data_IF_304055815543
#
_entry.id   IF_304055815543
#
_cell.length_a   1.000
_cell.length_b   1.000
_cell.length_c   1.000
_cell.angle_alpha   90.00
_cell.angle_beta   90.00
_cell.angle_gamma   90.00
#
_symmetry.space_group_name_H-M   'P 1'
#
loop_
_entity.id
_entity.type
_entity.pdbx_description
1 polymer ?
#
# COMPACT_ATOMS: atom_id res chain seq x y z
N UNK A 1 2.44 12.49 -7.13
CA UNK A 1 2.30 11.77 -5.71
C UNK A 1 0.72 11.39 -5.89
N UNK A 2 0.36 9.80 -5.56
CA UNK A 2 -0.71 9.42 -6.33
C UNK A 2 -1.67 9.74 -6.03
N UNK A 3 -2.14 11.15 -5.27
CA UNK A 3 -3.42 11.57 -5.13
C UNK A 3 -3.17 12.61 -6.28
N UNK A 4 -2.52 13.11 -6.70
CA UNK A 4 -2.30 14.16 -7.73
C UNK A 4 -3.22 14.06 -8.98
N UNK A 5 -3.00 12.74 -9.97
CA UNK A 5 -3.68 12.44 -10.18
C UNK A 5 -5.02 12.38 -10.44
N UNK A 6 -5.99 11.82 -9.33
CA UNK A 6 -7.26 12.55 -9.14
C UNK A 6 -7.31 13.85 -9.09
N UNK A 7 -6.66 15.10 -8.48
CA UNK A 7 -6.59 16.59 -8.36
C UNK A 7 -6.31 17.12 -9.75
N UNK A 8 -5.32 16.74 -10.31
CA UNK A 8 -5.43 17.55 -11.84
C UNK A 8 -6.32 17.34 -12.54
N UNK A 9 -7.21 15.99 -12.76
CA UNK A 9 -8.68 15.99 -13.10
C UNK A 9 -9.55 17.14 -12.80
N UNK A 10 -8.91 17.46 -11.53
CA UNK A 10 -10.55 18.27 -10.89
C UNK A 10 -10.01 19.37 -10.85
N UNK A 11 -9.23 19.78 -11.12
CA UNK A 11 -8.40 21.32 -11.33
C UNK A 11 -8.43 21.67 -9.88
N UNK A 12 -7.88 20.62 -8.98
CA UNK A 12 -7.17 21.13 -7.80
C UNK A 12 -5.79 21.60 -7.14
N UNK A 13 -5.67 22.32 -6.22
CA UNK A 13 -4.16 22.40 -6.19
C UNK A 13 -3.60 21.41 -5.99
N UNK A 14 -2.31 21.13 -6.24
CA UNK A 14 -1.09 19.90 -6.29
C UNK A 14 -1.19 19.83 -5.24
N UNK A 15 -1.12 18.49 -4.64
CA UNK A 15 -0.70 17.87 -3.38
C UNK A 15 0.32 18.84 -2.77
N UNK A 16 0.22 19.03 -1.30
CA UNK A 16 1.61 19.54 -0.63
C UNK A 16 3.10 18.43 -0.55
N UNK A 17 3.92 19.65 -0.43
CA UNK A 17 5.10 18.96 -0.46
C UNK A 17 5.10 17.50 0.53
N UNK A 18 5.95 16.83 -0.19
CA UNK A 18 5.86 15.16 0.75
C UNK A 18 6.50 15.41 1.93
N UNK A 19 7.30 16.55 2.63
CA UNK A 19 7.58 16.52 3.86
C UNK A 19 6.35 17.52 4.71
N UNK A 20 5.45 18.04 4.30
CA UNK A 20 3.99 18.58 4.74
C UNK A 20 3.14 16.99 5.47
N UNK A 21 3.13 15.93 4.04
CA UNK A 21 2.38 14.54 4.93
C UNK A 21 3.34 14.37 5.67
N UNK A 22 4.98 13.79 6.40
CA UNK A 22 6.12 13.23 7.03
C UNK A 22 5.50 14.24 8.14
N UNK A 23 5.24 15.68 8.25
CA UNK A 23 5.10 16.55 9.48
C UNK A 23 3.58 16.30 10.31
N UNK A 24 2.82 16.63 9.38
CA UNK A 24 1.45 16.26 9.65
C UNK A 24 1.38 14.88 10.27
N UNK A 25 1.94 13.50 9.65
CA UNK A 25 1.93 12.13 9.93
C UNK A 25 2.38 12.22 11.31
N UNK A 26 3.62 12.87 11.49
CA UNK A 26 4.05 13.20 13.31
C UNK A 26 3.45 13.79 14.03
N UNK A 27 2.59 14.62 14.15
CA UNK A 27 2.06 15.38 14.70
C UNK A 27 0.73 14.77 15.54
N UNK A 28 -0.14 13.78 14.15
CA UNK A 28 -1.45 13.19 14.70
C UNK A 28 -0.86 12.12 15.22
N UNK A 29 0.56 11.57 15.07
CA UNK A 29 0.51 10.33 16.12
C UNK A 29 0.91 8.95 14.90
N UNK A 30 0.46 9.48 13.70
CA UNK A 30 0.79 8.04 12.58
C UNK A 30 1.71 7.56 12.76
N UNK A 31 2.91 8.14 12.97
CA UNK A 31 4.39 7.80 12.80
C UNK A 31 4.77 7.62 14.36
N UNK A 32 5.83 6.40 14.97
CA UNK A 32 6.76 7.03 16.22
C UNK A 32 8.19 5.89 15.68
N UNK A 33 9.09 6.21 16.03
CA UNK A 33 10.66 6.01 16.00
C UNK A 33 10.47 3.77 16.54
N UNK A 34 9.94 3.73 17.14
CA UNK A 34 9.17 1.79 17.63
C UNK A 34 8.49 1.49 17.11
N UNK A 35 7.84 1.67 16.31
CA UNK A 35 6.71 1.30 15.51
C UNK A 35 6.77 1.69 13.93
N UNK A 36 7.07 2.51 13.50
CA UNK A 36 6.65 3.16 11.92
C UNK A 36 5.76 3.78 12.02
N UNK A 37 5.29 3.73 10.46
CA UNK A 37 3.99 4.19 10.27
C UNK A 37 3.03 2.92 10.41
N UNK A 38 1.77 3.92 11.60
CA UNK A 38 0.55 3.14 11.54
C UNK A 38 -0.38 2.88 10.36
N UNK A 39 -1.00 1.35 10.49
CA UNK A 39 -2.15 1.97 9.14
C UNK A 39 -3.26 2.55 9.49
N UNK A 40 -3.66 2.98 11.07
CA UNK A 40 -4.98 3.62 11.10
C UNK A 40 -4.20 5.22 11.47
N UNK A 41 -3.38 5.40 11.90
CA UNK A 41 -2.52 6.70 11.59
C UNK A 41 -2.62 7.06 9.86
N UNK A 42 -2.14 6.34 8.94
CA UNK A 42 -2.23 6.67 7.68
C UNK A 42 -3.60 7.07 7.00
N UNK A 43 -4.56 5.96 7.87
CA UNK A 43 -6.05 6.63 6.99
C UNK A 43 -6.09 8.11 7.54
N UNK A 44 -5.84 8.25 8.42
CA UNK A 44 -6.09 9.41 9.65
C UNK A 44 -5.46 10.68 8.30
N UNK A 45 -3.89 10.22 8.27
CA UNK A 45 -3.47 11.39 7.48
C UNK A 45 -3.89 11.53 6.06
N UNK A 46 -4.51 10.22 5.14
CA UNK A 46 -4.83 10.62 3.93
C UNK A 46 -6.44 11.33 4.22
N UNK A 47 -7.32 11.54 5.48
CA UNK A 47 -8.24 12.21 5.45
C UNK A 47 -8.35 13.67 5.95
N UNK A 48 -6.63 13.96 6.70
CA UNK A 48 -6.77 15.22 6.96
C UNK A 48 -6.41 15.89 5.32
N UNK A 49 -5.91 15.10 4.32
CA UNK A 49 -5.65 15.97 2.92
C UNK A 49 -6.87 15.19 1.87
N UNK A 50 -8.16 15.35 2.35
CA UNK A 50 -9.24 15.22 2.44
C UNK A 50 -9.88 14.32 0.92
N UNK A 51 -8.64 12.72 1.27
CA UNK A 51 -9.04 11.23 0.44
C UNK A 51 -9.88 10.73 1.65
N UNK A 52 -10.80 9.63 0.81
CA UNK A 52 -11.21 8.75 1.46
C UNK A 52 -10.64 7.60 1.70
N UNK A 53 -10.21 6.95 3.25
CA UNK A 53 -9.56 5.77 3.46
C UNK A 53 -9.95 5.23 4.81
N UNK A 54 -9.56 3.75 4.67
CA UNK A 54 -10.14 2.82 5.38
C UNK A 54 -9.03 1.88 5.44
N UNK A 55 -8.76 1.49 6.77
CA UNK A 55 -7.99 0.42 6.97
C UNK A 55 -8.45 -1.36 6.85
N UNK A 56 -8.12 -2.44 6.42
CA UNK A 56 -8.84 -3.33 6.21
C UNK A 56 -7.61 -4.50 6.40
N UNK A 57 -8.32 -5.89 6.61
CA UNK A 57 -7.78 -6.89 7.15
C UNK A 57 -8.61 -8.19 6.37
N UNK A 58 -7.39 -8.95 5.89
CA UNK A 58 -8.40 -10.21 5.73
C UNK A 58 -8.50 -10.38 3.85
N UNK A 59 -8.21 -9.48 3.31
CA UNK A 59 -8.37 -8.32 2.00
C UNK A 59 -7.99 -9.64 1.07
N UNK A 60 -8.40 -10.61 0.30
CA UNK A 60 -7.96 -11.29 -0.98
C UNK A 60 -7.73 -10.35 -2.24
N UNK A 61 -7.06 -11.05 -3.26
CA UNK A 61 -6.95 -10.94 -3.94
C UNK A 61 -8.12 -10.31 -5.18
N UNK A 62 -8.94 -11.04 -5.07
CA UNK A 62 -10.01 -10.54 -5.60
C UNK A 62 -10.77 -9.49 -5.25
N UNK A 63 -10.57 -9.05 -4.08
CA UNK A 63 -10.88 -7.77 -3.05
C UNK A 63 -10.19 -6.43 -3.38
N UNK A 64 -8.99 -7.06 -3.61
CA UNK A 64 -8.35 -6.05 -4.36
C UNK A 64 -8.00 -5.61 -5.61
N UNK A 65 -8.51 -6.46 -6.56
CA UNK A 65 -8.80 -6.17 -7.74
C UNK A 65 -10.02 -5.50 -8.16
N UNK A 66 -11.00 -6.24 -6.78
CA UNK A 66 -12.47 -5.05 -7.19
C UNK A 66 -12.23 -3.15 -6.34
N UNK A 67 -11.00 -3.67 -5.30
CA UNK A 67 -11.20 -1.77 -5.32
C UNK A 67 -10.28 -1.35 -5.83
N UNK A 68 -9.49 -1.80 -7.20
CA UNK A 68 -8.83 -1.32 -8.47
C UNK A 68 -10.06 -0.81 -9.53
N UNK A 69 -10.68 -1.86 -10.20
CA UNK A 69 -11.49 -1.39 -10.82
C UNK A 69 -12.78 -0.55 -10.20
N UNK A 70 -12.91 -0.17 -8.75
CA UNK A 70 -13.62 0.74 -8.84
C UNK A 70 -12.80 2.17 -8.03
N UNK A 71 -11.49 1.89 -9.27
CA UNK A 71 -10.72 3.36 -8.45
C UNK A 71 -10.32 3.68 -7.28
N UNK A 72 -10.12 3.07 -6.24
CA UNK A 72 -9.94 2.86 -5.28
C UNK A 72 -8.41 2.05 -4.97
N UNK A 73 -7.30 3.02 -4.20
CA UNK A 73 -5.43 2.11 -4.60
C UNK A 73 -5.80 1.62 -3.65
N UNK A 74 -5.24 0.43 -2.91
CA UNK A 74 -5.06 -0.52 -2.02
C UNK A 74 -3.29 -0.11 -1.93
N UNK A 75 -3.17 0.53 -0.53
CA UNK A 75 -1.81 0.92 -0.14
C UNK A 75 -1.54 -0.86 0.68
N UNK A 76 -0.73 -1.96 0.08
CA UNK A 76 -1.31 -3.14 1.01
C UNK A 76 0.47 -3.04 1.61
N UNK A 77 0.16 -4.47 2.74
CA UNK A 77 1.41 -4.52 3.62
C UNK A 77 1.82 -5.70 3.24
N UNK A 78 2.74 -5.92 2.89
CA UNK A 78 4.19 -6.90 2.44
C UNK A 78 5.29 -7.00 3.21
N UNK A 79 5.63 -8.15 3.33
CA UNK A 79 6.90 -8.24 3.17
C UNK A 79 8.11 -7.42 2.15
N UNK A 80 8.88 -6.93 2.55
CA UNK A 80 10.01 -6.00 2.38
C UNK A 80 10.23 -6.74 0.63
N UNK A 81 10.16 -5.88 -0.85
CA UNK A 81 9.98 -6.37 -1.62
C UNK A 81 9.43 -7.63 -2.38
N UNK A 82 8.87 -7.66 -1.96
CA UNK A 82 8.23 -9.18 -2.27
C UNK A 82 8.97 -10.30 -2.08
N UNK A 83 9.27 -10.35 -1.34
CA UNK A 83 10.62 -11.58 -0.62
C UNK A 83 9.69 -12.82 -0.33
N UNK A 84 9.38 -13.80 -1.05
CA UNK A 84 9.01 -15.11 -0.27
C UNK A 84 9.99 -16.18 0.73
N UNK A 85 10.75 -15.44 1.46
CA UNK A 85 11.73 -15.98 2.39
C UNK A 85 10.95 -15.85 3.81
N UNK A 86 10.67 -17.59 3.64
CA UNK A 86 9.79 -17.51 5.23
C UNK A 86 10.47 -17.35 6.43
N UNK A 87 10.35 -16.37 7.35
CA UNK A 87 11.09 -15.61 8.92
C UNK A 87 11.03 -16.83 9.48
N UNK A 88 12.26 -17.34 10.39
CA UNK A 88 11.99 -18.19 11.06
C UNK A 88 10.59 -18.24 11.83
N UNK A 89 10.70 -16.80 12.31
CA UNK A 89 9.28 -17.11 13.40
C UNK A 89 7.84 -17.07 12.40
N UNK A 90 7.79 -17.35 11.28
CA UNK A 90 6.83 -17.52 10.31
C UNK A 90 6.70 -18.87 10.40
N UNK A 91 7.47 -20.00 10.68
CA UNK A 91 7.74 -21.34 10.45
C UNK A 91 7.15 -21.80 11.65
N UNK A 92 7.47 -21.07 12.71
CA UNK A 92 6.84 -21.41 14.02
C UNK A 92 5.50 -21.24 14.55
N UNK A 93 4.93 -19.62 13.70
CA UNK A 93 3.36 -19.62 13.82
C UNK A 93 2.94 -19.39 12.58
N UNK A 94 2.31 -20.28 12.21
CA UNK A 94 1.58 -20.79 10.62
C UNK A 94 0.96 -19.39 9.98
N UNK A 95 0.29 -19.17 11.36
CA UNK A 95 -0.96 -18.53 10.75
C UNK A 95 -0.81 -16.91 10.61
N UNK A 96 0.40 -16.39 10.84
CA UNK A 96 0.48 -14.92 10.94
C UNK A 96 2.07 -14.52 9.78
N UNK A 97 1.60 -13.50 8.51
CA UNK A 97 2.96 -13.41 7.84
C UNK A 97 3.47 -11.92 8.54
N UNK A 98 4.69 -11.81 8.89
CA UNK A 98 5.93 -10.42 9.34
C UNK A 98 5.81 -9.42 7.74
N UNK A 99 4.44 -8.68 7.61
CA UNK A 99 5.27 -7.54 6.98
C UNK A 99 6.03 -6.53 7.87
N UNK A 100 6.24 -5.32 7.49
CA UNK A 100 6.58 -4.72 7.25
C UNK A 100 7.28 -2.86 6.53
N UNK A 101 6.28 -3.45 5.58
CA UNK A 101 6.61 -2.39 4.54
C UNK A 101 5.46 -2.03 3.46
N UNK A 102 5.45 -1.20 2.94
CA UNK A 102 4.35 -0.53 1.87
C UNK A 102 4.37 -1.01 0.91
N UNK A 103 3.74 -1.02 -0.17
CA UNK A 103 3.52 -0.94 -1.68
C UNK A 103 2.33 -0.28 -2.38
N UNK A 104 2.08 0.25 -2.88
CA UNK A 104 0.97 0.65 -3.84
C UNK A 104 0.30 -0.29 -4.86
N UNK A 105 -0.62 -0.91 -4.89
CA UNK A 105 -1.35 -1.80 -6.11
C UNK A 105 -1.24 -0.96 -7.04
N UNK A 106 -1.90 -1.18 -8.23
CA UNK A 106 -1.66 0.17 -9.41
C UNK A 106 -2.78 -0.50 -10.68
N UNK A 107 -2.35 -1.98 -10.11
CA UNK A 107 -3.13 -2.27 -11.76
C UNK A 107 -2.80 -3.73 -11.37
N UNK A 108 -3.32 -4.76 -12.66
CA UNK A 108 -3.15 -5.82 -12.41
C UNK A 108 -3.82 -6.56 -13.88
N UNK A 109 -3.10 -8.21 -14.05
CA UNK A 109 -3.58 -8.44 -15.12
C UNK A 109 -4.24 -10.15 -14.85
N UNK A 110 -5.00 -10.12 -15.41
CA UNK A 110 -5.90 -11.42 -15.95
C UNK A 110 -5.98 -12.36 -17.19
N UNK A 111 -6.35 -12.90 -17.06
CA UNK A 111 -6.35 -14.09 -18.53
C UNK A 111 -7.65 -15.19 -18.08
N UNK A 112 -7.24 -16.37 -17.15
CA UNK A 112 -8.10 -17.03 -16.36
C UNK A 112 -8.58 -17.28 -15.07
N UNK A 113 -8.61 -16.08 -14.44
CA UNK A 113 -7.45 -15.42 -12.92
C UNK A 113 -6.78 -14.83 -12.67
N UNK A 114 -6.32 -14.03 -12.32
CA UNK A 114 -5.42 -13.20 -11.41
C UNK A 114 -3.82 -13.72 -11.91
N UNK A 115 -3.35 -12.62 -12.64
CA UNK A 115 -1.79 -13.57 -13.22
C UNK A 115 -0.77 -12.72 -11.80
N UNK A 116 -1.49 -11.58 -11.33
CA UNK A 116 -0.34 -10.65 -11.09
C UNK A 116 -0.78 -9.44 -10.69
N UNK A 117 -0.12 -8.77 -9.74
CA UNK A 117 -0.25 -7.04 -9.74
C UNK A 117 0.87 -6.36 -10.12
N UNK A 118 0.78 -5.19 -10.53
CA UNK A 118 1.26 -4.27 -10.32
C UNK A 118 1.45 -2.94 -9.32
N UNK A 119 2.82 -2.75 -9.16
CA UNK A 119 3.06 -1.96 -7.88
C UNK A 119 3.57 -1.06 -8.00
N UNK A 120 3.75 0.36 -7.35
CA UNK A 120 4.81 0.92 -6.81
C UNK A 120 5.28 0.88 -5.50
N UNK A 121 7.09 0.81 -5.38
CA UNK A 121 7.13 0.46 -4.14
C UNK A 121 8.03 1.17 -3.96
N UNK A 122 8.30 1.98 -3.09
CA UNK A 122 9.15 3.11 -1.80
C UNK A 122 10.07 2.55 -1.33
N UNK A 123 11.64 2.69 -1.40
CA UNK A 123 12.92 2.63 -0.80
C UNK A 123 13.63 3.68 0.32
N UNK A 124 14.41 3.69 1.31
CA UNK A 124 15.26 4.69 1.46
C UNK A 124 16.54 4.68 0.17
N UNK A 125 16.52 3.51 -0.14
CA UNK A 125 17.39 3.05 -1.45
C UNK A 125 17.18 3.35 -2.74
N UNK A 126 17.06 4.47 -3.26
CA UNK A 126 16.48 4.63 -5.09
C UNK A 126 16.77 3.76 -6.02
N UNK A 127 17.70 2.85 -5.82
CA UNK A 127 17.48 1.71 -6.58
C UNK A 127 16.55 0.31 -6.32
N UNK A 128 16.10 0.84 -4.85
CA UNK A 128 14.92 -0.16 -4.88
C UNK A 128 13.11 0.06 -4.98
N UNK A 129 13.80 1.64 -5.52
CA UNK A 129 12.03 1.98 -5.87
C UNK A 129 11.59 1.56 -7.50
N UNK A 130 10.73 1.15 -7.34
CA UNK A 130 9.81 0.84 -8.31
C UNK A 130 8.61 1.49 -8.77
N UNK A 131 8.34 1.47 -10.05
CA UNK A 131 7.11 1.68 -10.67
C UNK A 131 6.81 1.05 -12.01
N UNK A 132 5.56 0.75 -11.44
CA UNK A 132 4.53 -0.23 -12.03
C UNK A 132 5.45 -1.35 -12.62
N UNK A 133 6.29 -2.41 -11.55
CA UNK A 133 6.38 -3.41 -11.30
C UNK A 133 5.53 -4.54 -11.37
N UNK A 134 5.41 -5.62 -12.29
CA UNK A 134 4.33 -6.50 -12.68
C UNK A 134 5.01 -7.50 -11.43
N UNK A 135 4.44 -8.43 -10.32
CA UNK A 135 4.42 -9.12 -9.13
C UNK A 135 3.68 -10.14 -9.52
N UNK A 136 4.14 -11.71 -9.82
CA UNK A 136 3.55 -12.39 -10.18
C UNK A 136 2.95 -12.82 -9.18
N UNK A 137 1.46 -13.58 -9.44
CA UNK A 137 0.62 -13.75 -7.91
C UNK A 137 1.10 -14.65 -7.26
N UNK A 138 2.12 -15.64 -7.49
CA UNK A 138 2.11 -16.70 -5.87
C UNK A 138 3.43 -15.75 -5.63
N UNK A 139 4.23 -14.74 -5.94
CA UNK A 139 5.43 -14.28 -5.03
C UNK A 139 4.04 -13.31 -4.81
N UNK A 140 3.05 -12.63 -4.63
CA UNK A 140 2.46 -11.51 -4.46
C UNK A 140 1.81 -12.32 -2.83
N UNK A 141 1.23 -13.77 -3.43
CA UNK A 141 0.76 -13.99 -2.16
C UNK A 141 1.89 -14.01 -1.24
N UNK A 142 2.94 -14.81 -1.38
CA UNK A 142 4.11 -15.23 -0.33
C UNK A 142 4.51 -14.35 0.36
N UNK A 143 4.22 -12.84 0.01
CA UNK A 143 4.72 -11.43 0.47
C UNK A 143 3.37 -10.67 1.32
N UNK A 144 2.29 -10.72 0.54
CA UNK A 144 1.25 -10.06 1.19
C UNK A 144 0.83 -10.76 2.83
N UNK A 145 0.24 -9.72 3.47
CA UNK A 145 0.11 -10.00 4.94
C UNK A 145 -1.54 -9.83 4.89
N UNK A 146 -2.54 -9.60 3.53
CA UNK A 146 -3.63 -9.70 3.77
C UNK A 146 -4.36 -8.02 4.27
N UNK A 147 -3.13 -7.35 4.80
CA UNK A 147 -3.63 -5.74 4.86
C UNK A 147 -3.64 -5.04 4.29
N UNK A 148 -4.40 -4.19 3.91
CA UNK A 148 -4.01 -2.72 3.22
C UNK A 148 -4.61 -1.59 3.88
N UNK A 149 -4.65 -0.72 3.23
CA UNK A 149 -5.56 0.40 3.46
C UNK A 149 -5.71 1.46 1.68
N UNK A 150 -7.15 1.05 1.73
CA UNK A 150 -7.88 1.36 1.19
C UNK A 150 -7.80 3.01 0.44
N UNK A 151 -7.80 3.59 -0.45
CA UNK A 151 -7.65 4.93 -0.71
C UNK A 151 -8.36 5.13 -1.67
N UNK A 152 -9.10 6.69 -1.57
CA UNK A 152 -9.89 6.89 -2.71
C UNK A 152 -9.93 8.40 -2.64
N UNK A 153 -9.25 8.99 -3.60
CA UNK A 153 -9.29 10.50 -4.00
C UNK A 153 -10.42 10.74 -4.84
N UNK A 154 -11.17 11.81 -4.43
CA UNK A 154 -12.37 12.57 -4.81
C UNK A 154 -11.69 13.32 -6.35
#
# INVERSE_FOLDING_TARGET
>A
MAIDAGRVKNAEPPSPEIIDYIKTGQEIGAYTDSQGWSHQGLVNLAREFGATASARSYVNEEELKNLLVRGVLPIVSIKWGFRADKAWRERIFFWKKLGGHLAVVVGFEEERGIRGFYVHHTSKKAERNWEHRFIPIHQFRDSYTGRCIAVETK
#
